data_IF_371774247592
#
_entry.id   IF_371774247592
#
_cell.length_a   1.000
_cell.length_b   1.000
_cell.length_c   1.000
_cell.angle_alpha   90.00
_cell.angle_beta   90.00
_cell.angle_gamma   90.00
#
_symmetry.space_group_name_H-M   'P 1'
#
loop_
_entity.id
_entity.type
_entity.pdbx_description
1 polymer ?
#
# COMPACT_ATOMS: atom_id res chain seq x y z
N UNK A 1 12.60 -32.57 42.78
CA UNK A 1 11.76 -31.14 42.90
C UNK A 1 13.01 -29.86 42.30
N UNK A 2 12.11 -30.01 40.56
CA UNK A 2 11.50 -29.06 40.74
C UNK A 2 11.52 -27.78 40.70
N UNK A 3 11.79 -27.68 39.23
CA UNK A 3 11.09 -26.59 38.49
C UNK A 3 11.84 -25.26 38.57
N UNK A 4 12.16 -24.05 37.51
CA UNK A 4 11.46 -24.13 36.58
C UNK A 4 12.43 -22.98 35.23
N UNK A 5 12.35 -23.07 33.85
CA UNK A 5 12.65 -22.62 32.93
C UNK A 5 12.13 -20.82 32.99
N UNK A 6 13.05 -20.12 32.57
CA UNK A 6 13.12 -18.82 32.15
C UNK A 6 13.80 -18.46 30.89
N UNK A 7 13.39 -18.95 30.10
CA UNK A 7 14.06 -18.45 28.63
C UNK A 7 13.71 -17.32 28.26
N UNK A 8 15.20 -16.18 28.47
CA UNK A 8 14.46 -14.99 27.89
C UNK A 8 14.07 -15.41 26.13
N UNK A 9 12.89 -15.41 26.24
CA UNK A 9 12.49 -15.04 24.51
C UNK A 9 12.66 -13.71 24.47
N UNK A 10 13.83 -13.06 23.43
CA UNK A 10 13.95 -11.58 22.67
C UNK A 10 13.45 -11.80 21.75
N UNK A 11 11.87 -11.29 22.06
CA UNK A 11 11.40 -10.91 21.21
C UNK A 11 12.15 -10.02 19.75
N UNK A 12 12.22 -10.62 18.79
CA UNK A 12 13.03 -9.97 18.01
C UNK A 12 12.16 -8.71 17.52
N UNK A 13 12.76 -7.56 17.96
CA UNK A 13 12.49 -6.16 17.45
C UNK A 13 12.29 -5.89 16.19
N UNK A 14 11.13 -6.65 15.63
CA UNK A 14 11.49 -6.54 13.90
C UNK A 14 11.16 -4.92 13.44
N UNK A 15 11.65 -4.91 12.97
CA UNK A 15 12.65 -3.02 12.63
C UNK A 15 10.95 -2.87 11.53
N UNK A 16 9.89 -1.87 12.32
CA UNK A 16 8.82 -2.08 11.47
C UNK A 16 9.05 -1.02 10.16
N UNK A 17 9.20 -1.32 8.72
CA UNK A 17 9.05 -0.28 7.86
C UNK A 17 7.79 -0.15 7.79
N UNK A 18 7.34 1.54 7.74
CA UNK A 18 6.23 1.97 7.83
C UNK A 18 6.21 2.73 6.59
N UNK A 19 5.57 2.86 5.64
CA UNK A 19 3.99 2.14 5.86
C UNK A 19 3.55 0.56 5.66
N UNK A 20 4.80 0.10 4.46
CA UNK A 20 4.84 -1.27 4.07
C UNK A 20 5.17 -2.01 5.45
N UNK A 21 4.75 -2.93 5.97
CA UNK A 21 5.50 -4.61 6.46
C UNK A 21 6.22 -5.18 5.72
N UNK A 22 7.59 -5.01 6.23
CA UNK A 22 8.77 -6.09 5.65
C UNK A 22 8.79 -7.05 4.73
N UNK A 23 7.75 -8.14 5.11
CA UNK A 23 7.75 -8.66 4.50
C UNK A 23 6.54 -8.51 3.10
N UNK A 24 5.24 -7.64 3.33
CA UNK A 24 4.76 -7.18 2.60
C UNK A 24 5.07 -7.20 1.28
N UNK A 25 5.85 -6.40 0.64
CA UNK A 25 6.08 -6.90 -1.45
C UNK A 25 6.52 -8.16 -1.72
N UNK A 26 6.73 -9.34 -0.74
CA UNK A 26 6.98 -10.74 -1.54
C UNK A 26 5.27 -11.21 -1.27
N UNK A 27 4.44 -10.99 -0.13
CA UNK A 27 3.02 -11.41 -0.14
C UNK A 27 2.18 -10.59 -1.06
N UNK A 28 1.89 -9.39 -1.12
CA UNK A 28 1.78 -8.28 -2.59
C UNK A 28 2.25 -8.29 -4.21
N UNK A 29 3.44 -9.52 -4.14
CA UNK A 29 3.96 -10.02 -5.42
C UNK A 29 3.16 -11.46 -5.33
N UNK A 30 3.01 -12.33 -4.99
CA UNK A 30 2.67 -13.39 -4.85
C UNK A 30 1.04 -13.51 -4.89
N UNK A 31 0.54 -12.21 -4.72
CA UNK A 31 -0.82 -12.29 -4.32
C UNK A 31 -1.11 -11.90 -6.52
N UNK A 32 -0.41 -10.96 -6.15
CA UNK A 32 -0.41 -10.26 -8.53
C UNK A 32 -0.07 -11.01 -9.29
N UNK A 33 0.85 -12.31 -8.86
CA UNK A 33 0.92 -13.31 -9.40
C UNK A 33 0.13 -14.26 -9.92
N UNK A 34 -0.63 -14.90 -8.46
CA UNK A 34 -2.11 -15.43 -8.44
C UNK A 34 -3.30 -14.60 -9.44
N UNK A 35 -3.60 -13.79 -9.41
CA UNK A 35 -4.28 -12.74 -9.97
C UNK A 35 -4.05 -12.49 -11.29
N UNK A 36 -3.10 -12.75 -12.12
CA UNK A 36 -2.23 -13.05 -13.35
C UNK A 36 -2.65 -13.95 -13.95
N UNK A 37 -2.80 -15.60 -12.89
CA UNK A 37 -3.43 -16.77 -13.57
C UNK A 37 -4.37 -16.51 -13.47
N UNK A 38 -5.48 -15.79 -13.55
CA UNK A 38 -7.19 -15.93 -12.74
C UNK A 38 -7.40 -16.85 -11.99
N UNK A 39 -6.50 -16.74 -10.93
CA UNK A 39 -6.72 -17.83 -9.59
C UNK A 39 -7.57 -16.78 -8.65
N UNK A 40 -8.70 -17.48 -7.54
CA UNK A 40 -9.44 -16.71 -6.74
C UNK A 40 -8.20 -15.85 -5.68
N UNK A 41 -7.62 -14.69 -5.45
CA UNK A 41 -6.61 -14.30 -4.41
C UNK A 41 -7.80 -13.94 -3.00
N UNK A 42 -6.84 -13.96 -1.98
CA UNK A 42 -7.43 -13.65 -0.76
C UNK A 42 -6.72 -11.91 -0.25
N UNK A 43 -7.61 -11.34 0.64
CA UNK A 43 -7.59 -9.77 1.26
C UNK A 43 -6.61 -10.24 2.19
N UNK A 44 -5.31 -9.47 1.46
CA UNK A 44 -4.27 -9.92 2.93
C UNK A 44 -4.04 -8.06 3.17
N UNK A 45 -3.18 -7.94 4.71
CA UNK A 45 -2.92 -6.97 5.05
C UNK A 45 -1.24 -6.93 4.74
N UNK A 46 -0.82 -6.07 4.06
CA UNK A 46 0.06 -5.32 3.75
C UNK A 46 0.99 -4.41 4.54
N UNK A 47 0.35 -3.69 5.73
CA UNK A 47 1.45 -2.86 6.79
C UNK A 47 -0.10 -2.12 7.21
N UNK A 48 0.63 -0.91 7.68
CA UNK A 48 -0.10 0.86 8.58
C UNK A 48 0.44 1.81 8.41
N UNK A 49 -0.28 2.60 8.33
CA UNK A 49 -0.40 3.86 7.77
C UNK A 49 0.77 4.48 8.96
N UNK A 50 1.58 5.12 8.80
CA UNK A 50 2.57 5.84 10.48
C UNK A 50 1.18 6.76 10.85
N UNK A 51 1.74 6.91 11.92
CA UNK A 51 0.81 7.79 13.14
C UNK A 51 0.70 9.31 12.60
N UNK A 52 1.08 9.50 12.05
CA UNK A 52 1.17 11.05 11.31
C UNK A 52 0.14 10.98 10.02
N UNK A 53 0.52 9.87 8.99
CA UNK A 53 -0.71 10.05 8.00
C UNK A 53 -1.83 9.70 8.49
N UNK A 54 -2.19 8.69 9.25
CA UNK A 54 -3.18 7.67 9.84
C UNK A 54 -4.35 8.91 10.43
N UNK A 55 -3.24 9.83 10.92
CA UNK A 55 -4.18 11.36 12.08
C UNK A 55 -4.61 12.30 10.80
N UNK A 56 -3.71 12.51 9.69
CA UNK A 56 -4.52 13.19 8.74
C UNK A 56 -5.24 12.52 7.93
N UNK A 57 -5.35 11.83 7.78
CA UNK A 57 -6.67 10.93 6.44
C UNK A 57 -7.69 10.99 7.87
N UNK A 58 -7.69 10.82 9.13
CA UNK A 58 -8.65 11.03 9.97
C UNK A 58 -9.71 12.23 10.45
N UNK A 59 -8.39 13.38 10.51
CA UNK A 59 -8.78 14.69 10.32
C UNK A 59 -9.71 15.27 8.54
N UNK A 60 -8.64 14.65 7.63
CA UNK A 60 -9.35 15.06 6.38
C UNK A 60 -10.47 14.49 6.30
N UNK A 61 -11.02 13.11 6.62
CA UNK A 61 -12.24 12.54 6.86
C UNK A 61 -13.21 13.22 7.21
N UNK A 62 -13.27 13.57 8.64
CA UNK A 62 -14.07 14.64 9.48
C UNK A 62 -14.57 15.91 9.02
N UNK A 63 -13.41 16.42 7.86
CA UNK A 63 -13.58 17.82 7.14
C UNK A 63 -14.63 17.75 6.07
N UNK A 64 -14.39 16.23 5.67
CA UNK A 64 -15.10 15.98 4.65
C UNK A 64 -16.54 15.40 4.85
N UNK A 65 -16.70 15.42 6.38
CA UNK A 65 -18.15 14.68 6.66
C UNK A 65 -18.14 13.08 6.85
N UNK A 66 -17.32 12.33 6.85
CA UNK A 66 -17.10 10.92 6.73
C UNK A 66 -16.37 10.40 7.78
N UNK A 67 -17.17 9.33 8.03
CA UNK A 67 -16.83 8.18 9.49
C UNK A 67 -15.06 8.20 9.10
N UNK A 68 -14.49 8.03 10.26
CA UNK A 68 -13.21 7.91 10.84
C UNK A 68 -12.67 6.39 10.31
N UNK A 69 -11.51 6.30 9.88
CA UNK A 69 -11.24 4.93 10.21
C UNK A 69 -10.68 4.58 11.45
N UNK A 70 -11.52 3.01 11.88
CA UNK A 70 -11.32 2.85 13.15
C UNK A 70 -9.49 2.27 13.32
N UNK A 71 -9.06 1.05 12.17
CA UNK A 71 -7.64 0.28 12.35
C UNK A 71 -7.30 1.28 11.52
N UNK A 72 -5.99 1.13 11.76
CA UNK A 72 -4.53 1.44 10.77
C UNK A 72 -4.11 0.78 10.30
N UNK A 73 -4.72 -0.65 10.14
CA UNK A 73 -3.93 -1.69 8.73
C UNK A 73 -4.61 -1.12 7.24
N UNK A 74 -3.74 -1.41 6.16
CA UNK A 74 -4.04 -0.93 4.98
C UNK A 74 -4.17 -2.77 4.48
N UNK A 75 -5.20 -3.12 3.76
CA UNK A 75 -5.59 -4.32 2.93
C UNK A 75 -5.39 -4.45 1.75
N UNK A 76 -5.22 -5.21 0.91
CA UNK A 76 -4.56 -5.42 0.02
C UNK A 76 -5.11 -6.74 -1.51
N UNK A 77 -6.13 -6.61 -1.94
CA UNK A 77 -6.46 -7.79 -2.92
C UNK A 77 -5.81 -7.57 -4.67
N UNK A 78 -5.26 -6.49 -5.00
CA UNK A 78 -4.51 -5.97 -6.16
C UNK A 78 -5.31 -6.56 -7.45
N UNK A 79 -6.79 -7.15 -7.47
CA UNK A 79 -7.32 -7.48 -9.12
C UNK A 79 -7.31 -6.34 -9.70
N UNK A 80 -7.71 -5.19 -9.40
CA UNK A 80 -8.06 -3.15 -9.89
C UNK A 80 -6.65 -2.94 -10.29
N UNK A 81 -6.11 -3.19 -9.06
CA UNK A 81 -4.24 -2.10 -9.60
C UNK A 81 -3.84 -3.16 -10.77
N UNK A 82 -3.94 -4.71 -10.75
CA UNK A 82 -3.34 -5.44 -12.02
C UNK A 82 -4.05 -5.45 -13.23
N UNK A 83 -5.34 -5.58 -12.86
CA UNK A 83 -5.65 -5.29 -14.49
C UNK A 83 -5.41 -3.68 -14.74
N UNK A 84 -5.33 -2.67 -14.50
CA UNK A 84 -5.29 -1.42 -14.86
C UNK A 84 -3.82 -1.42 -15.56
N UNK A 85 -2.35 -1.89 -14.36
CA UNK A 85 -1.45 -1.60 -15.07
C UNK A 85 -1.15 -2.42 -15.99
N UNK A 86 -1.17 -3.63 -16.01
CA UNK A 86 -1.28 -4.73 -17.01
C UNK A 86 -1.77 -4.42 -18.41
N UNK A 87 -2.93 -3.24 -18.39
CA UNK A 87 -3.13 -2.93 -19.66
C UNK A 87 -2.45 -2.00 -19.82
N UNK A 88 -1.52 -1.35 -19.01
CA UNK A 88 -0.53 -0.55 -19.40
C UNK A 88 0.97 -1.35 -19.62
N UNK A 89 0.69 -2.37 -19.75
CA UNK A 89 2.31 -2.88 -20.24
C UNK A 89 2.94 -2.87 -19.13
N UNK A 90 2.59 -2.64 -17.82
CA UNK A 90 3.53 -3.08 -16.81
C UNK A 90 3.63 -4.34 -15.89
N UNK A 91 4.65 -5.17 -16.01
CA UNK A 91 5.12 -6.18 -15.18
C UNK A 91 4.75 -6.17 -13.25
N UNK A 92 4.46 -7.36 -12.71
CA UNK A 92 4.52 -7.30 -11.50
C UNK A 92 5.50 -7.01 -10.59
N UNK A 93 6.51 -7.14 -11.00
CA UNK A 93 7.76 -6.12 -10.64
C UNK A 93 7.50 -4.93 -10.29
N UNK A 94 7.15 -4.49 -11.76
CA UNK A 94 6.80 -2.26 -11.65
C UNK A 94 5.97 -2.13 -10.56
N UNK A 95 4.85 -2.99 -10.76
CA UNK A 95 3.37 -2.59 -9.87
C UNK A 95 3.74 -3.01 -8.09
N UNK A 96 5.04 -4.02 -7.81
CA UNK A 96 5.70 -3.50 -6.63
C UNK A 96 5.97 -2.67 -6.46
N UNK A 97 7.06 -2.06 -7.06
CA UNK A 97 8.00 -0.91 -6.84
C UNK A 97 6.83 0.44 -6.88
N UNK A 98 6.01 0.73 -7.89
CA UNK A 98 5.22 1.69 -7.51
C UNK A 98 4.28 1.75 -6.01
N UNK A 99 3.87 0.14 -5.63
CA UNK A 99 3.60 0.46 -4.21
C UNK A 99 4.32 0.47 -3.34
N UNK A 100 5.74 -0.27 -3.38
CA UNK A 100 7.01 0.44 -2.41
C UNK A 100 6.71 1.74 -2.44
N UNK A 101 7.18 2.41 -3.40
CA UNK A 101 7.67 3.87 -3.21
C UNK A 101 6.33 4.86 -3.17
N UNK A 102 4.67 4.34 -3.42
CA UNK A 102 4.24 5.05 -3.02
C UNK A 102 3.54 5.19 -1.70
N UNK A 103 3.85 4.29 -0.69
CA UNK A 103 3.80 3.47 0.51
C UNK A 103 5.06 3.86 1.50
N UNK A 104 6.01 4.58 0.94
CA UNK A 104 7.43 5.28 1.94
C UNK A 104 6.69 6.38 2.73
N UNK A 105 7.77 6.46 4.08
CA UNK A 105 7.43 7.36 5.20
C UNK A 105 6.76 8.80 4.72
N UNK A 106 8.13 9.00 3.65
CA UNK A 106 7.65 10.69 3.33
C UNK A 106 6.95 10.29 2.54
N UNK A 107 5.58 9.77 2.44
CA UNK A 107 4.36 9.71 1.74
C UNK A 107 3.27 10.82 2.44
N UNK A 108 2.83 11.99 1.55
CA UNK A 108 1.70 12.62 2.19
C UNK A 108 0.83 12.23 1.92
N UNK A 109 -0.27 12.88 2.85
CA UNK A 109 -1.95 12.10 2.41
C UNK A 109 -2.16 13.52 1.56
N UNK A 110 -2.87 13.56 0.22
CA UNK A 110 -4.19 13.89 -0.14
C UNK A 110 -5.55 13.27 -0.45
N UNK A 111 -6.55 14.25 0.66
CA UNK A 111 -7.42 14.02 0.38
C UNK A 111 -8.26 14.65 0.00
N UNK A 112 -9.72 14.33 -0.83
CA UNK A 112 -10.55 15.16 -1.52
C UNK A 112 -11.87 14.34 -1.27
N UNK A 113 -13.08 15.28 -1.66
CA UNK A 113 -13.87 14.29 -2.05
C UNK A 113 -14.66 13.07 -2.89
N UNK A 114 -13.12 13.35 -3.62
CA UNK A 114 -13.33 11.76 -4.69
C UNK A 114 -12.57 10.64 -4.78
N UNK A 115 -11.34 11.19 -4.17
CA UNK A 115 -10.24 10.31 -3.68
C UNK A 115 -10.11 10.05 -2.32
N UNK A 116 -9.31 9.30 -1.81
CA UNK A 116 -8.56 9.00 -0.59
C UNK A 116 -6.80 8.53 -1.07
N UNK A 117 -5.72 9.41 -0.90
CA UNK A 117 -4.75 9.01 -1.72
C UNK A 117 -3.06 9.67 -0.52
N UNK A 118 -2.32 8.12 -0.58
CA UNK A 118 -0.70 8.72 -0.41
C UNK A 118 -0.38 8.77 -1.58
N UNK A 119 0.42 10.10 -1.88
CA UNK A 119 1.97 10.32 -2.78
C UNK A 119 2.79 10.57 -2.18
N UNK A 120 4.10 9.70 -2.86
CA UNK A 120 5.13 9.88 -2.79
C UNK A 120 5.83 11.31 -3.12
N UNK A 121 5.88 12.24 -2.36
CA UNK A 121 6.59 13.61 -2.72
C UNK A 121 8.00 13.50 -3.47
N UNK A 122 8.59 12.76 -3.63
CA UNK A 122 10.37 12.39 -4.21
C UNK A 122 9.76 11.34 -5.34
N UNK A 123 10.30 11.86 -6.15
CA UNK A 123 10.27 11.20 -7.62
C UNK A 123 11.07 10.65 -8.29
N UNK A 124 10.88 9.28 -8.59
CA UNK A 124 11.68 7.85 -8.61
C UNK A 124 11.73 7.96 -10.57
N UNK A 125 12.82 7.43 -10.50
CA UNK A 125 13.02 6.86 -12.39
C UNK A 125 12.41 5.46 -12.57
N UNK A 126 11.90 5.49 -13.11
CA UNK A 126 11.00 4.39 -13.89
C UNK A 126 11.67 3.37 -14.67
N UNK A 127 12.84 3.60 -14.90
CA UNK A 127 12.97 2.52 -16.32
C UNK A 127 12.72 2.70 -17.59
N UNK A 128 11.82 3.49 -17.80
CA UNK A 128 10.99 3.77 -19.31
C UNK A 128 11.34 5.27 -19.80
N UNK A 129 12.28 5.99 -18.85
CA UNK A 129 12.45 7.10 -18.67
C UNK A 129 11.55 8.44 -18.45
N UNK A 130 10.98 8.15 -17.70
CA UNK A 130 10.58 9.13 -17.03
C UNK A 130 10.96 9.13 -15.44
N UNK A 131 10.38 10.38 -14.85
CA UNK A 131 10.43 10.44 -13.30
C UNK A 131 9.16 10.47 -12.64
N UNK A 132 8.99 9.85 -11.87
CA UNK A 132 7.04 9.33 -11.50
C UNK A 132 7.19 9.58 -10.19
N UNK A 133 6.30 10.18 -9.47
CA UNK A 133 5.63 10.52 -8.43
C UNK A 133 4.41 9.32 -8.42
N UNK A 134 5.03 8.21 -7.44
CA UNK A 134 3.86 7.02 -7.00
C UNK A 134 2.73 7.69 -6.30
N UNK A 135 1.63 7.60 -6.39
CA UNK A 135 0.22 7.73 -5.66
C UNK A 135 -0.74 6.71 -5.70
N UNK A 136 -0.86 6.16 -4.20
CA UNK A 136 -1.30 4.92 -4.16
C UNK A 136 -3.19 5.61 -3.57
N UNK A 137 -3.75 5.23 -4.24
CA UNK A 137 -5.70 5.09 -4.20
C UNK A 137 -6.05 4.28 -3.34
N UNK A 138 -6.75 4.69 -2.19
CA UNK A 138 -7.47 3.49 -1.24
C UNK A 138 -8.62 4.00 -1.95
N UNK A 139 -9.25 2.74 -1.46
CA UNK A 139 -10.61 2.55 -1.14
C UNK A 139 -11.16 2.56 0.55
N UNK A 140 -11.64 3.19 0.76
CA UNK A 140 -12.49 3.67 2.54
C UNK A 140 -13.48 3.10 3.14
N UNK A 141 -14.40 2.93 2.18
CA UNK A 141 -15.79 2.16 2.23
C UNK A 141 -16.51 1.02 2.18
N UNK A 142 -15.86 0.03 1.61
CA UNK A 142 -16.47 -0.96 1.02
C UNK A 142 -15.63 -1.98 2.77
N UNK A 143 -14.47 -1.63 3.09
CA UNK A 143 -13.88 -2.32 4.05
C UNK A 143 -13.55 -2.20 5.62
N UNK A 144 -14.43 -1.03 5.84
CA UNK A 144 -14.76 -0.30 6.97
C UNK A 144 -14.69 -1.55 8.01
N UNK A 145 -14.00 -1.65 8.89
CA UNK A 145 -12.99 0.25 9.42
C UNK A 145 -11.76 0.20 9.29
N UNK A 146 -11.43 -0.51 8.08
CA UNK A 146 -9.85 -0.29 7.08
C UNK A 146 -9.77 0.29 5.83
N UNK A 147 -8.68 0.87 5.47
CA UNK A 147 -8.44 1.06 4.16
C UNK A 147 -8.23 -0.47 3.42
N UNK A 148 -8.39 -0.46 1.71
CA UNK A 148 -7.91 -0.80 1.33
C UNK A 148 -7.02 -0.09 0.32
N UNK A 149 -5.86 -0.57 -0.20
CA UNK A 149 -5.06 -0.23 -1.43
C UNK A 149 -5.63 -0.67 -2.87
N UNK A 150 -6.35 0.19 -3.18
CA UNK A 150 -7.48 -0.27 -4.74
C UNK A 150 -6.22 -0.12 -5.96
N UNK A 151 -5.47 1.19 -5.75
CA UNK A 151 -5.12 1.32 -6.99
C UNK A 151 -3.54 1.50 -7.23
N UNK A 152 -2.50 2.23 -7.61
CA UNK A 152 -1.33 2.50 -7.86
C UNK A 152 -1.19 3.75 -8.94
N UNK A 153 -0.95 4.83 -8.97
CA UNK A 153 -0.78 5.54 -9.96
C UNK A 153 0.71 6.13 -10.29
N UNK A 154 1.86 5.77 -11.12
CA UNK A 154 2.88 6.49 -11.26
C UNK A 154 2.73 7.86 -12.08
N UNK A 155 2.57 8.71 -11.11
CA UNK A 155 2.30 10.31 -11.55
C UNK A 155 3.32 10.81 -12.51
N UNK A 156 3.64 11.38 -13.84
CA UNK A 156 4.31 11.62 -14.37
C UNK A 156 4.66 10.82 -15.87
N UNK A 157 3.82 9.42 -15.77
CA UNK A 157 4.00 8.37 -16.87
C UNK A 157 3.66 8.78 -18.09
N UNK A 158 4.28 8.96 -19.15
CA UNK A 158 4.68 9.75 -20.46
C UNK A 158 4.89 7.98 -21.44
N UNK A 159 5.89 7.54 -20.83
CA UNK A 159 6.41 6.43 -21.39
C UNK A 159 6.10 5.18 -20.68
N UNK A 160 5.26 4.05 -21.41
CA UNK A 160 4.93 2.97 -20.54
C UNK A 160 5.81 2.45 -21.22
N UNK A 161 5.79 1.05 -20.34
CA UNK A 161 6.18 -0.52 -20.99
C UNK A 161 5.76 -1.08 -22.33
N UNK A 162 6.61 -0.81 -23.09
CA UNK A 162 6.24 -1.78 -24.34
C UNK A 162 6.04 -2.82 -24.79
#
# INVERSE_FOLDING_TARGET
>A
MSDDVVGEHKSKNTEVKLPLAIDAPDRIRANLIEVSHGNRVSLITIGTFSLSQFSEINKARANLELHPLELNEILFMGRHLFKSRWADGYSVDDMVTQIESALCDAAEVSMSKFMSSLQNPEGREDGYGNVVFDRAIFEMTARKPRAELFSVIPKGDANKPK
#
